data_IF_664020433538
#
_entry.id   IF_664020433538
#
_cell.length_a   1.000
_cell.length_b   1.000
_cell.length_c   1.000
_cell.angle_alpha   90.00
_cell.angle_beta   90.00
_cell.angle_gamma   90.00
#
_symmetry.space_group_name_H-M   'P 1'
#
loop_
_entity.id
_entity.type
_entity.pdbx_description
1 polymer ?
#
# COMPACT_ATOMS: atom_id res chain seq x y z
N UNK A 1 -4.37 -44.11 -11.12
CA UNK A 1 -3.00 -43.22 -10.71
C UNK A 1 -2.69 -42.36 -12.26
N UNK A 2 -3.27 -41.50 -12.54
CA UNK A 2 -3.19 -40.82 -14.06
C UNK A 2 -2.78 -39.90 -13.68
N UNK A 3 -1.19 -39.26 -13.58
CA UNK A 3 -0.59 -38.33 -13.39
C UNK A 3 -1.70 -37.00 -14.66
N UNK A 4 -2.16 -35.54 -13.37
CA UNK A 4 -2.37 -34.66 -13.62
C UNK A 4 -1.30 -33.81 -14.11
N UNK A 5 -0.91 -33.65 -15.07
CA UNK A 5 0.03 -32.65 -15.72
C UNK A 5 -0.88 -31.47 -16.04
N UNK A 6 -0.49 -30.51 -16.46
CA UNK A 6 -1.26 -29.12 -16.97
C UNK A 6 -1.81 -28.09 -16.22
N UNK A 7 -1.16 -27.54 -16.39
CA UNK A 7 -2.30 -25.96 -15.72
C UNK A 7 -1.59 -24.79 -14.95
N UNK A 8 -0.19 -24.41 -15.75
CA UNK A 8 0.37 -23.25 -15.42
C UNK A 8 -0.60 -21.96 -15.71
N UNK A 9 -1.73 -21.55 -14.63
CA UNK A 9 -2.24 -20.55 -14.85
C UNK A 9 -1.58 -19.20 -14.29
N UNK A 10 -0.29 -18.94 -15.03
CA UNK A 10 -0.12 -17.20 -15.08
C UNK A 10 -0.88 -16.60 -15.15
N UNK A 11 -1.83 -15.48 -14.13
CA UNK A 11 -3.25 -14.64 -14.37
C UNK A 11 -2.42 -14.17 -12.91
N UNK A 12 -2.05 -12.37 -13.17
CA UNK A 12 -2.17 -11.74 -12.26
C UNK A 12 -3.45 -10.88 -11.86
N UNK A 13 -4.72 -11.63 -11.44
CA UNK A 13 -5.59 -11.16 -10.50
C UNK A 13 -5.22 -10.73 -9.20
N UNK A 14 -4.59 -9.60 -9.06
CA UNK A 14 -4.50 -8.87 -8.13
C UNK A 14 -5.08 -9.18 -6.51
N UNK A 15 -4.37 -10.17 -5.97
CA UNK A 15 -5.30 -10.69 -4.49
C UNK A 15 -5.74 -9.68 -4.13
N UNK A 16 -6.79 -9.60 -3.19
CA UNK A 16 -7.44 -8.30 -2.55
C UNK A 16 -6.54 -8.59 -1.46
N UNK A 17 -5.90 -6.97 -0.97
CA UNK A 17 -5.30 -6.34 0.17
C UNK A 17 -5.54 -6.68 0.96
N UNK A 18 -4.75 -7.61 1.95
CA UNK A 18 -4.78 -8.23 3.35
C UNK A 18 -4.91 -7.26 4.36
N UNK A 19 -5.62 -7.43 5.68
CA UNK A 19 -5.43 -6.46 6.88
C UNK A 19 -4.34 -6.54 7.07
N UNK A 20 -2.97 -6.98 7.08
CA UNK A 20 -2.20 -7.68 7.12
C UNK A 20 -1.12 -6.37 6.47
N UNK A 21 -1.21 -6.30 5.29
CA UNK A 21 -1.15 -5.59 4.16
C UNK A 21 -1.55 -3.96 4.56
N UNK A 22 -2.66 -3.86 5.09
CA UNK A 22 -2.85 -2.62 4.89
C UNK A 22 -2.34 -2.11 6.48
N UNK A 23 -1.92 -2.71 7.60
CA UNK A 23 -1.55 -2.02 8.64
C UNK A 23 -0.16 -2.02 8.25
N UNK A 24 0.66 -2.53 7.82
CA UNK A 24 2.08 -2.10 7.30
C UNK A 24 1.61 -1.11 6.14
N UNK A 25 1.12 -0.73 5.35
CA UNK A 25 1.01 0.55 4.36
C UNK A 25 1.09 0.95 5.12
N UNK A 26 0.17 1.55 6.20
CA UNK A 26 -0.12 2.68 7.23
C UNK A 26 0.93 3.04 8.23
N UNK A 27 1.78 2.14 8.40
CA UNK A 27 3.01 1.87 9.49
C UNK A 27 4.22 2.57 8.53
N UNK A 28 3.58 2.38 7.41
CA UNK A 28 4.93 2.83 6.63
C UNK A 28 4.70 4.42 6.28
N UNK A 29 3.34 4.17 6.00
CA UNK A 29 3.18 5.92 5.62
C UNK A 29 2.87 6.99 6.77
N UNK A 30 3.20 6.33 8.29
CA UNK A 30 2.83 7.32 9.15
C UNK A 30 1.66 7.49 9.78
N UNK A 31 0.42 6.48 8.78
CA UNK A 31 -1.17 6.87 8.74
C UNK A 31 -1.83 6.55 10.20
N UNK A 32 -2.74 6.87 10.94
CA UNK A 32 -3.53 6.33 11.69
C UNK A 32 -4.88 5.81 11.10
N UNK A 33 -5.47 4.90 11.82
CA UNK A 33 -6.94 4.38 11.15
C UNK A 33 -7.52 5.65 10.58
N UNK A 34 -7.77 6.62 11.35
CA UNK A 34 -8.58 7.66 11.46
C UNK A 34 -8.28 8.78 10.26
N UNK A 35 -6.72 8.78 9.50
CA UNK A 35 -6.44 9.42 8.83
C UNK A 35 -7.08 8.76 6.88
N UNK A 36 -6.44 7.31 7.27
CA UNK A 36 -6.65 6.52 6.52
C UNK A 36 -8.28 6.82 5.68
N UNK A 37 -9.10 6.23 6.71
CA UNK A 37 -10.67 6.51 6.84
C UNK A 37 -11.08 8.13 6.34
N UNK A 38 -10.56 9.02 6.57
CA UNK A 38 -10.84 10.29 6.31
C UNK A 38 -10.52 10.01 4.66
N UNK A 39 -9.29 9.47 4.04
CA UNK A 39 -8.82 9.86 3.01
C UNK A 39 -9.75 8.82 1.87
N UNK A 40 -10.12 8.01 2.35
CA UNK A 40 -11.09 6.61 1.37
C UNK A 40 -12.72 7.52 1.61
N UNK A 41 -12.91 8.27 2.73
CA UNK A 41 -14.59 8.58 3.09
C UNK A 41 -14.85 7.58 3.73
N UNK A 42 -14.40 6.91 4.76
CA UNK A 42 -15.53 5.70 5.39
C UNK A 42 -14.95 6.15 6.87
N UNK A 43 -15.40 5.78 8.43
CA UNK A 43 -15.77 5.67 9.07
C UNK A 43 -14.88 5.03 9.88
N UNK A 44 -14.17 5.36 10.53
CA UNK A 44 -12.61 4.78 11.39
C UNK A 44 -13.02 3.51 11.71
N UNK A 45 -14.01 3.00 12.36
CA UNK A 45 -14.51 1.75 12.71
C UNK A 45 -14.37 0.53 11.46
N UNK A 46 -14.67 1.30 10.04
CA UNK A 46 -14.46 0.35 9.27
C UNK A 46 -13.08 -0.03 8.88
N UNK A 47 -12.04 0.71 9.01
CA UNK A 47 -10.61 0.53 8.41
C UNK A 47 -10.44 -0.30 10.00
N UNK A 48 -10.72 -0.17 11.21
CA UNK A 48 -10.50 -0.64 12.37
C UNK A 48 -10.99 -2.06 12.00
N UNK A 49 -12.23 -3.00 12.03
CA UNK A 49 -12.64 -4.00 11.93
C UNK A 49 -11.89 -4.66 10.90
N UNK A 50 -12.07 -3.91 9.40
CA UNK A 50 -11.15 -4.82 8.41
C UNK A 50 -9.88 -4.70 8.71
N UNK A 51 -8.82 -4.30 9.83
CA UNK A 51 -7.58 -4.83 10.17
C UNK A 51 -7.49 -5.25 10.86
N UNK A 52 -8.60 -5.69 12.13
CA UNK A 52 -8.59 -6.87 12.79
C UNK A 52 -9.32 -8.02 12.33
N UNK A 53 -9.38 -8.00 11.07
CA UNK A 53 -10.28 -9.43 10.19
C UNK A 53 -11.13 -9.38 10.65
N UNK A 54 -12.23 -8.62 11.38
CA UNK A 54 -13.72 -8.74 12.01
C UNK A 54 -14.55 -7.89 10.51
N UNK A 55 -15.79 -8.30 10.27
CA UNK A 55 -16.52 -7.97 9.24
C UNK A 55 -15.67 -8.50 7.52
N UNK A 56 -16.50 -8.92 6.46
CA UNK A 56 -15.81 -9.06 5.13
C UNK A 56 -16.05 -7.81 4.68
N UNK A 57 -15.32 -6.47 4.23
CA UNK A 57 -15.23 -5.24 3.42
C UNK A 57 -15.88 -5.68 2.22
N UNK A 58 -16.86 -5.34 1.53
CA UNK A 58 -16.91 -5.65 0.30
C UNK A 58 -15.51 -5.61 -0.45
N UNK A 59 -15.47 -6.34 -1.72
CA UNK A 59 -14.44 -5.96 -2.55
C UNK A 59 -14.28 -4.50 -2.99
N UNK A 60 -15.09 -3.71 -3.53
CA UNK A 60 -14.93 -2.56 -3.74
C UNK A 60 -14.38 -1.05 -2.72
N UNK A 61 -14.93 -1.55 -0.90
CA UNK A 61 -13.82 -1.05 -0.57
C UNK A 61 -12.71 -1.25 0.01
N UNK A 62 -12.48 -2.94 0.01
CA UNK A 62 -10.54 -2.92 -0.10
C UNK A 62 -10.45 -2.59 -1.45
N UNK A 63 -10.34 -2.17 -2.18
CA UNK A 63 -10.07 -1.52 -3.31
C UNK A 63 -9.52 0.24 -3.13
N UNK A 64 -10.46 0.50 -2.71
CA UNK A 64 -10.68 1.81 -2.11
C UNK A 64 -9.57 2.36 -1.18
N UNK A 65 -9.69 1.16 -0.40
CA UNK A 65 -8.65 1.36 0.38
C UNK A 65 -6.92 0.97 0.13
N UNK A 66 -6.83 0.12 -1.15
CA UNK A 66 -5.78 -0.19 -1.13
C UNK A 66 -5.15 1.35 -2.40
N UNK A 67 -6.35 1.71 -3.12
CA UNK A 67 -6.01 2.83 -4.08
C UNK A 67 -5.58 4.07 -3.44
N UNK A 68 -6.20 4.52 -1.90
CA UNK A 68 -5.67 6.05 -1.69
C UNK A 68 -4.32 5.32 -0.57
N UNK A 69 -3.55 4.08 -0.26
CA UNK A 69 -2.46 3.79 0.40
C UNK A 69 -1.47 3.64 -1.08
N UNK A 70 -1.85 3.21 -2.00
CA UNK A 70 -1.02 3.36 -3.15
C UNK A 70 -0.87 4.82 -3.70
N UNK A 71 -1.95 5.51 -3.90
CA UNK A 71 -1.52 7.04 -4.26
C UNK A 71 -0.76 7.66 -3.29
N UNK A 72 -0.44 7.59 -1.82
CA UNK A 72 0.55 8.19 -0.82
C UNK A 72 2.09 7.20 -1.42
N UNK A 73 1.80 6.30 -2.38
CA UNK A 73 3.34 5.88 -2.04
C UNK A 73 3.37 4.09 -1.59
N UNK A 74 2.48 3.57 -1.01
CA UNK A 74 2.72 2.28 -1.25
C UNK A 74 2.37 1.63 -1.98
N UNK A 75 3.71 0.65 -1.94
CA UNK A 75 2.85 -0.50 -2.84
C UNK A 75 3.13 -1.74 -2.79
N UNK A 76 2.45 -2.67 -3.09
CA UNK A 76 1.51 -3.81 -2.46
C UNK A 76 2.06 -5.05 -3.50
N UNK A 77 3.03 -6.05 -2.88
CA UNK A 77 3.25 -7.36 -3.85
C UNK A 77 2.12 -8.15 -2.93
N UNK A 78 2.10 -9.44 -3.94
CA UNK A 78 1.16 -10.12 -3.60
C UNK A 78 1.84 -11.83 -3.89
N UNK A 79 2.63 -11.96 -4.41
CA UNK A 79 3.94 -13.01 -4.97
C UNK A 79 4.91 -13.13 -5.20
N UNK A 80 6.05 -14.16 -5.04
CA UNK A 80 5.98 -15.26 -3.79
C UNK A 80 5.59 -14.62 -2.23
N UNK A 81 6.08 -13.46 -2.21
CA UNK A 81 6.17 -12.68 -1.07
C UNK A 81 5.08 -11.19 -1.01
N UNK A 82 3.93 -11.85 0.06
CA UNK A 82 2.98 -10.83 -0.10
C UNK A 82 3.75 -9.58 1.29
N UNK A 83 3.37 -8.40 0.51
CA UNK A 83 4.53 -7.67 1.80
C UNK A 83 4.28 -5.81 0.69
N UNK A 84 4.20 -4.84 1.59
CA UNK A 84 4.50 -3.41 1.26
C UNK A 84 5.83 -2.61 1.21
N UNK A 85 5.69 -1.78 0.17
CA UNK A 85 6.95 -0.98 0.38
C UNK A 85 6.73 0.13 0.25
N UNK A 86 7.57 1.51 0.55
CA UNK A 86 7.13 2.96 -0.14
C UNK A 86 8.02 2.80 -1.45
N UNK A 87 7.59 3.20 -2.42
CA UNK A 87 8.20 4.13 -3.57
C UNK A 87 9.04 5.13 -3.47
N UNK A 88 9.90 5.04 -3.91
CA UNK A 88 10.91 6.09 -3.44
C UNK A 88 9.88 7.71 -4.28
N UNK A 89 9.39 8.20 -3.12
CA UNK A 89 8.78 9.42 -3.94
C UNK A 89 10.15 10.67 -4.18
N UNK A 90 10.10 10.75 -5.80
CA UNK A 90 11.04 11.14 -5.95
C UNK A 90 11.72 12.41 -5.12
N UNK A 91 12.40 12.47 -4.86
CA UNK A 91 13.50 13.83 -4.70
C UNK A 91 12.77 15.00 -3.99
N UNK A 92 12.33 14.87 -2.76
CA UNK A 92 12.40 16.37 -1.97
C UNK A 92 13.10 16.04 -0.99
N UNK A 93 14.54 16.87 -1.20
CA UNK A 93 15.42 17.45 0.30
C UNK A 93 16.42 15.80 0.01
N UNK A 94 17.24 15.62 -1.09
CA UNK A 94 18.56 15.63 -1.31
C UNK A 94 19.07 17.12 -1.35
N UNK A 95 19.85 17.90 -0.99
CA UNK A 95 20.35 19.46 -1.74
C UNK A 95 20.90 18.39 -3.24
N UNK A 96 21.17 18.69 -3.60
CA UNK A 96 21.43 19.09 -4.87
C UNK A 96 23.19 18.98 -4.74
N UNK A 97 24.13 18.46 -4.72
CA UNK A 97 25.60 18.36 -4.80
C UNK A 97 26.23 19.48 -5.69
N UNK A 98 25.54 19.41 -6.69
CA UNK A 98 25.50 20.61 -7.96
C UNK A 98 24.82 22.09 -7.84
N UNK A 99 23.72 22.33 -6.16
CA UNK A 99 23.79 23.75 -6.17
C UNK A 99 24.57 24.17 -5.05
N UNK A 100 26.07 23.63 -4.80
CA UNK A 100 26.62 24.39 -3.94
C UNK A 100 27.52 25.20 -4.88
N UNK A 101 27.04 26.02 -5.38
CA UNK A 101 27.94 26.95 -5.53
C UNK A 101 28.38 28.52 -4.43
N UNK A 102 29.94 28.68 -4.89
CA UNK A 102 30.51 29.38 -4.19
C UNK A 102 29.86 30.89 -3.54
N UNK A 103 28.68 31.23 -4.32
CA UNK A 103 28.61 32.34 -4.76
C UNK A 103 27.21 32.69 -3.75
N UNK A 104 26.63 32.09 -3.21
CA UNK A 104 25.55 32.29 -2.20
C UNK A 104 25.89 32.83 -0.86
N UNK A 105 26.88 33.10 -0.96
CA UNK A 105 27.53 33.78 0.87
C UNK A 105 27.94 34.96 0.71
N UNK A 106 26.72 35.86 0.09
CA UNK A 106 26.91 37.31 0.21
C UNK A 106 25.99 38.47 1.43
#
# INVERSE_FOLDING_TARGET
MVGSDEGGQSGAVGLPMSPAQSRAARGLLGWSEAELARKVGFEERVVRDFEAGHGDPSPGRIEALRSALMAAGAVFTDSPYPGVRLEPQGQGEGTRLGDLTTENDR
#
